data_IF_783853259020
#
_entry.id   IF_783853259020
#
_cell.length_a   1.000
_cell.length_b   1.000
_cell.length_c   1.000
_cell.angle_alpha   90.00
_cell.angle_beta   90.00
_cell.angle_gamma   90.00
#
_symmetry.space_group_name_H-M   'P 1'
#
loop_
_entity.id
_entity.type
_entity.pdbx_description
1 polymer ?
#
# COMPACT_ATOMS: atom_id res chain seq x y z
N UNK A 1 -11.85 17.18 9.47
CA UNK A 1 -11.99 16.13 8.23
C UNK A 1 -11.92 14.47 8.95
N UNK A 2 -12.95 13.60 9.50
CA UNK A 2 -12.67 12.44 9.72
C UNK A 2 -11.59 11.66 9.26
N UNK A 3 -10.83 10.81 10.24
CA UNK A 3 -9.94 9.87 9.66
C UNK A 3 -10.42 8.43 8.52
N UNK A 4 -10.03 8.43 7.87
CA UNK A 4 -10.62 6.84 7.09
C UNK A 4 -9.57 5.97 7.81
N UNK A 5 -10.64 5.02 8.08
CA UNK A 5 -10.68 3.88 8.92
C UNK A 5 -9.87 2.98 8.16
N UNK A 6 -8.54 2.82 8.48
CA UNK A 6 -8.08 1.89 7.50
C UNK A 6 -7.87 0.31 7.45
N UNK A 7 -8.82 -0.97 6.92
CA UNK A 7 -8.80 -1.89 7.41
C UNK A 7 -7.66 -2.74 7.24
N UNK A 8 -6.62 -2.89 8.57
CA UNK A 8 -5.14 -4.04 8.39
C UNK A 8 -5.69 -4.76 7.48
N UNK A 9 -5.27 -5.35 6.40
CA UNK A 9 -5.44 -6.44 5.84
C UNK A 9 -4.32 -7.77 6.16
N UNK A 10 -4.96 -8.41 7.04
CA UNK A 10 -3.96 -9.18 8.29
C UNK A 10 -3.11 -10.48 6.98
N UNK A 11 -1.68 -9.60 7.10
CA UNK A 11 -0.95 -10.79 6.54
C UNK A 11 -0.24 -11.19 7.42
N UNK A 12 -1.08 -12.14 7.78
CA UNK A 12 -0.31 -13.44 9.14
C UNK A 12 0.35 -14.26 8.21
N UNK A 13 2.01 -14.64 9.13
CA UNK A 13 2.85 -15.72 8.10
C UNK A 13 1.55 -17.17 7.79
N UNK A 14 1.99 -17.51 6.95
CA UNK A 14 1.19 -18.81 6.65
C UNK A 14 2.51 -20.05 7.22
N UNK A 15 1.66 -21.20 7.39
CA UNK A 15 2.45 -22.18 8.23
C UNK A 15 3.20 -23.39 6.83
N UNK A 16 4.06 -23.83 6.88
CA UNK A 16 4.25 -24.90 6.08
C UNK A 16 3.43 -25.85 5.49
N UNK A 17 2.23 -26.54 6.15
CA UNK A 17 0.68 -27.40 5.97
C UNK A 17 0.18 -26.39 4.84
N UNK A 18 -0.12 -25.14 4.70
CA UNK A 18 -0.55 -23.92 3.78
C UNK A 18 -0.07 -24.42 2.32
N UNK A 19 1.46 -23.87 2.44
CA UNK A 19 1.86 -24.46 0.56
C UNK A 19 2.08 -26.01 0.40
N UNK A 20 1.98 -27.30 1.38
CA UNK A 20 1.54 -28.16 0.87
C UNK A 20 0.35 -28.68 0.61
N UNK A 21 -0.63 -27.55 0.93
CA UNK A 21 -2.50 -27.50 0.69
C UNK A 21 -2.77 -26.95 -0.58
N UNK A 22 -1.71 -25.90 -0.72
CA UNK A 22 -1.96 -25.31 -2.41
C UNK A 22 -1.52 -26.15 -3.88
N UNK A 23 -0.36 -26.86 -3.06
CA UNK A 23 -0.07 -27.88 -3.78
C UNK A 23 -0.18 -29.39 -4.20
N UNK A 24 -1.17 -29.57 -3.18
CA UNK A 24 -1.94 -30.61 -3.21
C UNK A 24 -3.60 -30.31 -3.91
N UNK A 25 -3.85 -28.98 -3.80
CA UNK A 25 -5.41 -28.31 -4.22
C UNK A 25 -4.84 -28.37 -5.96
N UNK A 26 -3.36 -28.18 -6.29
CA UNK A 26 -3.20 -27.81 -7.60
C UNK A 26 -2.85 -29.30 -8.45
N UNK A 27 -2.53 -30.01 -7.33
CA UNK A 27 -2.22 -31.54 -7.94
C UNK A 27 -3.49 -32.19 -8.32
N UNK A 28 -4.32 -31.93 -7.32
CA UNK A 28 -5.87 -32.67 -7.29
C UNK A 28 -6.54 -32.10 -8.46
N UNK A 29 -6.53 -30.73 -8.72
CA UNK A 29 -7.05 -29.70 -10.16
C UNK A 29 -6.83 -30.17 -11.49
N UNK A 30 -5.31 -30.68 -11.44
CA UNK A 30 -4.38 -31.19 -12.80
C UNK A 30 -5.27 -32.58 -13.25
N UNK A 31 -5.34 -33.12 -11.97
CA UNK A 31 -6.12 -34.36 -12.19
C UNK A 31 -7.91 -34.17 -12.86
N UNK A 32 -8.41 -33.36 -12.70
CA UNK A 32 -9.44 -33.47 -12.89
C UNK A 32 -10.18 -32.78 -11.55
N UNK A 33 -10.07 -32.98 -10.42
CA UNK A 33 -11.26 -32.95 -9.40
C UNK A 33 -11.26 -31.37 -8.96
N UNK A 34 -12.50 -31.29 -8.65
CA UNK A 34 -13.05 -29.67 -8.75
C UNK A 34 -13.30 -29.55 -7.18
N UNK A 35 -12.71 -28.59 -5.97
CA UNK A 35 -13.17 -28.15 -4.49
C UNK A 35 -14.22 -27.38 -4.63
N UNK A 36 -15.66 -27.68 -4.65
CA UNK A 36 -16.32 -27.06 -4.69
C UNK A 36 -17.23 -26.70 -3.05
N UNK A 37 -16.49 -26.95 -2.38
CA UNK A 37 -16.09 -26.45 -0.50
C UNK A 37 -15.06 -25.83 -0.56
N UNK A 38 -14.56 -25.54 -1.61
CA UNK A 38 -13.78 -24.17 -1.65
C UNK A 38 -12.31 -25.01 -0.93
N UNK A 39 -11.57 -24.35 0.21
CA UNK A 39 -10.39 -24.19 0.91
C UNK A 39 -10.51 -24.90 1.80
N UNK A 40 -11.67 -25.71 2.72
CA UNK A 40 -12.15 -26.51 3.33
C UNK A 40 -12.71 -27.38 2.98
N UNK A 41 -12.80 -27.93 1.90
CA UNK A 41 -12.98 -29.41 1.69
C UNK A 41 -11.22 -29.61 0.89
N UNK A 42 -10.67 -29.04 0.81
CA UNK A 42 -9.31 -29.26 0.33
C UNK A 42 -8.37 -29.32 1.94
N UNK A 43 -8.73 -29.22 2.65
CA UNK A 43 -8.09 -28.94 3.90
C UNK A 43 -8.12 -30.51 4.59
N UNK A 44 -9.48 -30.70 4.72
CA UNK A 44 -10.14 -32.36 4.51
C UNK A 44 -9.48 -33.32 3.90
N UNK A 45 -9.34 -33.08 2.95
CA UNK A 45 -8.43 -34.46 1.93
C UNK A 45 -7.20 -34.17 2.12
N UNK A 46 -6.71 -32.68 2.25
CA UNK A 46 -4.91 -32.95 2.40
C UNK A 46 -4.38 -33.25 3.65
N UNK A 47 -5.11 -33.20 4.56
CA UNK A 47 -4.87 -33.09 6.15
C UNK A 47 -4.30 -34.80 6.23
N UNK A 48 -5.03 -36.14 5.87
CA UNK A 48 -4.51 -37.05 6.55
C UNK A 48 -3.19 -37.17 5.49
N UNK A 49 -3.03 -36.80 4.10
CA UNK A 49 -1.93 -36.90 3.44
C UNK A 49 -0.48 -36.54 4.39
N UNK A 50 -0.44 -35.00 4.60
CA UNK A 50 0.14 -34.40 5.76
C UNK A 50 0.57 -35.14 6.60
N UNK A 51 -0.28 -35.71 7.68
CA UNK A 51 -0.06 -36.48 8.72
C UNK A 51 0.88 -37.43 8.65
N UNK A 52 0.64 -38.33 7.00
CA UNK A 52 1.49 -39.46 7.01
C UNK A 52 3.18 -39.24 6.90
N UNK A 53 2.85 -37.69 6.28
CA UNK A 53 4.16 -37.43 5.38
C UNK A 53 5.51 -37.69 6.76
N UNK A 54 6.50 -37.74 6.51
CA UNK A 54 7.80 -37.91 7.02
C UNK A 54 8.39 -36.56 7.16
N UNK A 55 9.70 -36.08 8.50
CA UNK A 55 9.93 -34.71 8.40
C UNK A 55 10.71 -34.56 7.02
N UNK A 56 11.35 -35.41 6.72
CA UNK A 56 11.70 -35.14 5.51
C UNK A 56 11.13 -34.54 3.95
N UNK A 57 9.81 -34.91 4.09
CA UNK A 57 9.08 -35.05 2.76
C UNK A 57 8.19 -33.40 3.27
N UNK A 58 8.04 -32.99 4.88
CA UNK A 58 7.71 -31.67 5.20
C UNK A 58 8.77 -30.64 5.09
N UNK A 59 9.91 -30.74 4.88
CA UNK A 59 11.39 -29.89 4.84
C UNK A 59 11.13 -28.84 3.88
N UNK A 60 10.37 -29.39 3.13
CA UNK A 60 10.31 -28.26 1.94
C UNK A 60 9.55 -27.39 1.81
N UNK A 61 7.99 -27.52 2.31
CA UNK A 61 7.32 -26.76 3.13
C UNK A 61 7.32 -25.85 4.21
N UNK A 62 8.48 -26.73 5.05
CA UNK A 62 8.75 -25.70 6.33
C UNK A 62 10.19 -24.50 5.65
N UNK A 63 10.74 -24.84 4.68
CA UNK A 63 11.48 -23.72 3.93
C UNK A 63 10.79 -22.73 3.34
N UNK A 64 9.71 -23.48 2.78
CA UNK A 64 9.11 -22.11 1.96
C UNK A 64 8.11 -21.19 3.05
N UNK A 65 7.87 -21.51 4.06
CA UNK A 65 7.18 -21.05 5.27
C UNK A 65 7.81 -20.13 5.74
N UNK A 66 9.23 -20.60 5.87
CA UNK A 66 10.33 -19.38 6.60
C UNK A 66 10.54 -18.31 5.33
N UNK A 67 10.64 -18.52 4.14
CA UNK A 67 10.57 -17.41 3.20
C UNK A 67 9.78 -16.82 3.31
N UNK A 68 8.68 -17.36 3.25
CA UNK A 68 7.10 -16.49 3.27
C UNK A 68 7.28 -15.41 4.75
N UNK A 69 7.77 -15.91 5.81
CA UNK A 69 8.01 -15.21 6.93
C UNK A 69 8.70 -13.76 7.00
N UNK A 70 9.94 -14.54 6.33
CA UNK A 70 10.95 -13.50 6.05
C UNK A 70 10.73 -12.62 4.69
N UNK A 71 10.12 -12.88 3.79
CA UNK A 71 9.02 -11.93 2.64
C UNK A 71 8.50 -10.96 3.55
N UNK A 72 7.63 -11.35 4.43
CA UNK A 72 6.41 -10.95 5.14
C UNK A 72 7.12 -9.47 5.98
N UNK A 73 8.06 -9.89 7.05
CA UNK A 73 9.17 -9.08 7.51
C UNK A 73 10.04 -8.42 6.33
N UNK A 74 10.11 -8.10 5.19
CA UNK A 74 10.84 -7.26 4.56
C UNK A 74 9.93 -6.48 3.58
N UNK A 75 8.79 -6.74 3.13
CA UNK A 75 8.02 -6.61 2.56
C UNK A 75 6.45 -6.07 3.03
N UNK A 76 6.26 -6.35 3.93
CA UNK A 76 5.13 -6.16 4.60
C UNK A 76 4.98 -4.95 5.09
N UNK A 77 3.77 -4.23 5.13
CA UNK A 77 3.28 -2.73 4.75
C UNK A 77 3.20 -2.76 6.54
N UNK A 78 3.94 -1.28 6.30
CA UNK A 78 4.34 -0.41 7.92
C UNK A 78 3.21 -0.04 8.32
N UNK A 79 3.24 0.48 9.14
CA UNK A 79 1.91 1.08 10.13
C UNK A 79 2.76 2.25 10.99
N UNK A 80 1.99 3.40 11.02
CA UNK A 80 2.24 4.50 11.74
C UNK A 80 1.63 4.32 13.32
N UNK A 81 2.02 4.92 14.29
CA UNK A 81 1.32 4.69 15.36
C UNK A 81 -0.43 4.81 16.07
N UNK A 82 -0.84 5.77 14.41
CA UNK A 82 -2.13 6.08 13.98
C UNK A 82 -2.69 5.08 13.74
N UNK A 83 -2.04 4.31 12.84
CA UNK A 83 -3.13 2.49 12.12
C UNK A 83 -2.87 3.16 10.33
N UNK A 84 -2.11 3.74 10.08
CA UNK A 84 -1.63 4.84 8.54
C UNK A 84 -0.73 3.81 8.05
N UNK A 85 -0.75 3.29 6.65
CA UNK A 85 0.37 3.21 5.98
C UNK A 85 1.35 3.96 5.69
N UNK A 86 2.62 3.25 6.00
CA UNK A 86 3.85 4.50 5.71
C UNK A 86 4.08 4.76 4.29
N UNK A 87 3.67 4.02 3.46
CA UNK A 87 3.30 4.04 1.81
C UNK A 87 2.42 4.89 1.65
N UNK A 88 1.47 5.30 2.51
CA UNK A 88 0.43 6.67 2.33
C UNK A 88 1.40 7.67 2.83
N UNK A 89 1.74 7.89 3.80
CA UNK A 89 2.34 9.01 4.57
C UNK A 89 3.46 9.74 3.79
N UNK A 90 4.43 8.91 2.90
CA UNK A 90 5.19 9.33 2.20
C UNK A 90 4.57 9.78 0.77
N UNK A 91 3.04 9.16 0.38
CA UNK A 91 2.55 9.56 -0.79
C UNK A 91 2.30 11.29 -0.67
N UNK A 92 1.51 11.22 0.57
CA UNK A 92 1.35 12.44 0.83
C UNK A 92 2.67 13.89 1.00
N UNK A 93 3.50 13.47 1.47
CA UNK A 93 4.39 13.79 2.10
C UNK A 93 5.37 14.57 0.45
N UNK A 94 5.38 13.25 -0.26
CA UNK A 94 5.96 14.00 -1.78
C UNK A 94 5.22 15.05 -2.67
N UNK A 95 3.42 14.63 -2.22
CA UNK A 95 2.35 15.89 -2.99
C UNK A 95 2.93 17.01 -2.33
N UNK A 96 2.76 16.98 -1.14
CA UNK A 96 3.14 18.49 -0.15
C UNK A 96 4.64 19.20 -0.61
N UNK A 97 5.70 18.30 -1.05
CA UNK A 97 6.91 18.85 -1.44
C UNK A 97 6.94 19.65 -2.49
N UNK A 98 5.77 18.96 -3.59
CA UNK A 98 5.60 18.78 -5.27
C UNK A 98 4.90 20.09 -4.93
N UNK A 99 4.26 20.78 -4.45
CA UNK A 99 3.54 21.94 -4.50
C UNK A 99 4.30 23.15 -3.61
N UNK A 100 5.00 22.70 -3.05
CA UNK A 100 5.86 23.56 -2.07
C UNK A 100 6.98 24.02 -3.35
N UNK A 101 7.37 22.93 -4.08
CA UNK A 101 8.64 23.01 -5.39
C UNK A 101 7.41 24.18 -6.60
N UNK A 102 6.60 23.77 -6.85
CA UNK A 102 5.71 24.12 -7.80
C UNK A 102 5.70 25.73 -7.33
N UNK A 103 5.10 26.26 -6.25
CA UNK A 103 5.12 27.52 -5.54
C UNK A 103 6.60 28.15 -5.61
N UNK A 104 7.84 27.59 -5.39
CA UNK A 104 8.87 28.37 -5.46
C UNK A 104 9.49 28.74 -6.70
N UNK A 105 9.03 27.65 -7.71
CA UNK A 105 9.53 27.53 -9.09
C UNK A 105 8.84 28.74 -9.92
N UNK A 106 7.42 28.78 -9.42
CA UNK A 106 6.90 30.36 -10.43
C UNK A 106 7.29 31.12 -9.44
N UNK A 107 7.36 31.18 -8.42
CA UNK A 107 8.16 32.68 -7.69
C UNK A 107 9.18 33.23 -8.19
N UNK A 108 10.15 31.88 -8.54
CA UNK A 108 11.47 32.52 -9.62
C UNK A 108 11.06 32.86 -10.76
N UNK A 109 10.66 32.16 -11.57
CA UNK A 109 9.77 32.35 -12.80
C UNK A 109 9.54 33.56 -13.01
N UNK A 110 8.93 34.32 -11.88
CA UNK A 110 7.74 35.58 -11.72
C UNK A 110 9.16 36.75 -11.93
N UNK A 111 9.65 36.72 -10.80
CA UNK A 111 11.24 37.46 -10.19
C UNK A 111 11.89 37.79 -11.43
N UNK A 112 12.12 36.33 -12.16
CA UNK A 112 13.25 36.68 -13.03
C UNK A 112 12.84 37.47 -14.64
N UNK A 113 11.55 37.11 -14.62
CA UNK A 113 10.69 37.79 -15.69
C UNK A 113 10.11 39.30 -15.63
N UNK A 114 10.40 39.63 -14.35
CA UNK A 114 10.31 41.20 -13.69
C UNK A 114 11.51 42.04 -13.81
N UNK A 115 12.86 40.84 -13.64
CA UNK A 115 14.00 41.46 -13.49
C UNK A 115 14.21 41.87 -15.37
N UNK A 116 13.94 41.13 -16.07
CA UNK A 116 14.31 40.93 -17.74
C UNK A 116 13.32 42.02 -18.17
N UNK A 117 12.41 42.61 -17.67
CA UNK A 117 11.02 43.61 -18.14
C UNK A 117 11.87 44.99 -17.31
N UNK A 118 12.57 44.84 -16.62
CA UNK A 118 13.44 46.00 -15.79
C UNK A 118 12.02 46.87 -15.00
N UNK A 119 10.70 46.41 -14.15
CA UNK A 119 9.59 47.01 -14.10
C UNK A 119 9.61 45.94 -12.53
N UNK A 120 10.59 47.18 -11.60
CA UNK A 120 10.31 46.21 -10.42
C UNK A 120 9.53 47.36 -9.31
N UNK A 121 8.70 47.36 -9.91
CA UNK A 121 7.43 48.29 -9.39
C UNK A 121 6.00 48.13 -8.70
N UNK A 122 6.30 47.71 -7.41
CA UNK A 122 5.33 47.53 -6.49
C UNK A 122 4.45 46.60 -6.48
N UNK A 123 4.49 45.42 -6.88
CA UNK A 123 2.66 44.65 -7.47
C UNK A 123 3.00 43.49 -6.53
N UNK A 124 3.34 43.26 -5.34
CA UNK A 124 3.81 41.95 -5.40
C UNK A 124 3.33 41.23 -3.51
N UNK A 125 2.66 43.14 -3.17
CA UNK A 125 1.91 42.81 -1.98
C UNK A 125 0.14 43.08 -1.97
N UNK A 126 -0.19 43.60 -2.99
CA UNK A 126 -1.84 43.53 -3.00
C UNK A 126 -2.91 42.80 -3.56
N UNK A 127 -1.74 41.51 -4.20
CA UNK A 127 -2.44 40.96 -5.31
C UNK A 127 -3.06 39.45 -4.87
N UNK A 128 -2.04 38.96 -3.39
CA UNK A 128 -2.94 38.06 -2.86
C UNK A 128 -4.16 37.73 -1.87
N UNK A 129 -4.07 39.54 -1.43
CA UNK A 129 -5.01 39.26 -0.58
C UNK A 129 -6.75 40.09 -0.89
N UNK A 130 -7.68 39.42 -1.16
CA UNK A 130 -8.88 39.62 -2.00
C UNK A 130 -9.26 39.57 -3.00
N UNK A 131 -9.14 38.25 -3.88
CA UNK A 131 -10.32 38.22 -5.12
C UNK A 131 -10.42 36.61 -5.67
N UNK A 132 -11.10 35.69 -4.92
CA UNK A 132 -12.26 34.62 -5.23
C UNK A 132 -12.20 33.65 -4.22
N UNK A 133 -13.09 34.09 -3.00
CA UNK A 133 -13.96 32.94 -2.43
C UNK A 133 -15.60 33.94 -3.14
N UNK A 134 -16.09 32.70 -2.78
CA UNK A 134 -17.71 32.81 -3.44
C UNK A 134 -19.04 33.84 -2.60
N UNK A 135 -19.41 34.35 -3.57
CA UNK A 135 -20.94 35.04 -2.71
C UNK A 135 -21.59 34.10 -1.35
N UNK A 136 -21.96 35.33 -0.31
CA UNK A 136 -23.03 34.67 0.17
C UNK A 136 -24.35 36.25 -0.40
N UNK A 137 -25.22 35.91 -0.69
CA UNK A 137 -26.39 37.08 -0.67
C UNK A 137 -26.93 37.16 0.51
N UNK A 138 -27.73 38.03 0.93
CA UNK A 138 -28.87 38.22 2.14
C UNK A 138 -29.10 40.61 2.09
N UNK A 139 -30.34 40.78 1.88
CA UNK A 139 -31.29 40.48 1.39
C UNK A 139 -32.04 41.88 0.37
#
# INVERSE_FOLDING_TARGET
>A
MAPKKYNKRNHQPKGPYYFFMMEFKKKQEAAGHIFRGGVHEVQQRASPYWNTMTNAQKEPYQKMAQEHRDWLRENGEKYTSQGIPLTMVEAEQKAKQAKGDLIKNTISDMLDKAVANNDLNETTTDKISLRHMPRLKLD
#
